data_IF_359963382359
#
_entry.id   IF_359963382359
#
_cell.length_a   1.000
_cell.length_b   1.000
_cell.length_c   1.000
_cell.angle_alpha   90.00
_cell.angle_beta   90.00
_cell.angle_gamma   90.00
#
_symmetry.space_group_name_H-M   'P 1'
#
loop_
_entity.id
_entity.type
_entity.pdbx_description
1 polymer ?
#
# COMPACT_ATOMS: atom_id res chain seq x y z
N UNK A 1 1.66 -16.01 6.90
CA UNK A 1 2.67 -15.84 7.71
C UNK A 1 3.12 -14.53 7.63
N UNK A 2 2.83 -13.44 6.45
CA UNK A 2 3.04 -12.12 6.45
C UNK A 2 2.20 -10.89 7.51
N UNK A 3 0.82 -11.55 8.18
CA UNK A 3 0.26 -10.56 9.06
C UNK A 3 0.75 -10.43 10.15
N UNK A 4 2.04 -11.22 10.67
CA UNK A 4 2.47 -11.74 12.21
C UNK A 4 3.39 -10.31 12.26
N UNK A 5 4.56 -9.92 11.21
CA UNK A 5 5.32 -9.10 12.01
C UNK A 5 4.63 -7.89 11.75
N UNK A 6 3.93 -7.13 11.33
CA UNK A 6 2.77 -5.80 11.77
C UNK A 6 2.51 -5.61 12.85
N UNK A 7 1.85 -6.63 13.53
CA UNK A 7 1.36 -6.47 14.91
C UNK A 7 2.53 -6.39 15.90
N UNK A 8 3.46 -6.63 15.63
CA UNK A 8 5.10 -6.74 16.75
C UNK A 8 5.73 -5.94 16.83
N UNK A 9 5.17 -4.82 16.55
CA UNK A 9 5.93 -3.45 16.52
C UNK A 9 5.63 -2.67 17.45
N UNK A 10 3.97 -2.52 17.08
CA UNK A 10 3.44 -1.77 17.78
C UNK A 10 3.09 -2.22 19.59
N UNK A 11 3.13 -3.56 19.66
CA UNK A 11 2.47 -3.99 20.79
C UNK A 11 3.82 -4.09 22.13
N UNK A 12 5.23 -3.81 22.09
CA UNK A 12 5.99 -3.82 22.83
C UNK A 12 6.38 -2.45 23.52
N UNK A 13 5.79 -1.04 22.75
CA UNK A 13 5.83 -0.07 23.33
C UNK A 13 5.40 0.41 24.60
N UNK A 14 4.62 -0.05 25.42
CA UNK A 14 3.71 -0.25 26.08
C UNK A 14 3.91 -0.41 27.50
N UNK A 15 5.30 -1.10 27.65
CA UNK A 15 5.28 -2.03 28.98
C UNK A 15 6.35 -1.83 29.75
N UNK A 16 7.46 -1.48 29.16
CA UNK A 16 8.49 -0.87 29.74
C UNK A 16 8.27 0.54 30.21
N UNK A 17 8.17 0.87 31.99
CA UNK A 17 8.21 2.24 32.23
C UNK A 17 7.32 2.43 33.55
N UNK A 18 7.61 1.53 34.66
CA UNK A 18 7.25 1.51 35.90
C UNK A 18 8.62 0.46 36.43
N UNK A 19 9.14 1.12 37.47
CA UNK A 19 10.24 1.03 38.22
C UNK A 19 11.82 2.25 38.54
N UNK A 20 11.55 3.26 38.87
CA UNK A 20 12.58 3.94 39.91
C UNK A 20 12.08 5.22 40.20
N UNK A 21 11.48 5.23 41.63
CA UNK A 21 11.60 6.59 42.21
C UNK A 21 12.63 6.84 42.95
N UNK A 22 12.65 8.67 42.95
CA UNK A 22 13.75 8.87 43.54
C UNK A 22 15.11 9.78 43.07
N UNK A 23 15.15 10.86 42.48
CA UNK A 23 15.92 11.65 42.88
C UNK A 23 15.30 13.26 42.69
N UNK A 24 14.93 13.84 43.74
CA UNK A 24 14.24 15.57 42.97
C UNK A 24 15.78 16.50 43.53
N UNK A 25 15.92 17.38 42.23
CA UNK A 25 16.67 18.73 42.57
C UNK A 25 16.27 19.43 41.35
N UNK A 26 15.82 20.67 41.79
CA UNK A 26 15.69 21.73 40.94
C UNK A 26 14.86 22.14 39.51
N UNK A 27 14.13 22.69 39.52
CA UNK A 27 13.26 23.64 38.55
C UNK A 27 13.57 25.05 38.56
N UNK A 28 13.08 25.86 37.32
CA UNK A 28 12.54 25.57 36.09
C UNK A 28 13.33 26.71 35.19
N UNK A 29 14.02 26.58 34.05
CA UNK A 29 14.11 27.32 33.33
C UNK A 29 13.27 26.82 31.88
N UNK A 30 12.35 27.90 31.25
CA UNK A 30 11.42 27.84 30.67
C UNK A 30 12.58 27.53 28.96
N UNK A 31 11.97 26.32 28.61
CA UNK A 31 11.76 26.35 27.28
C UNK A 31 10.39 26.49 26.64
N UNK A 32 10.11 27.68 26.22
CA UNK A 32 8.40 27.46 25.60
C UNK A 32 8.77 27.04 24.15
N UNK A 33 8.92 26.02 23.94
CA UNK A 33 8.28 25.28 23.03
C UNK A 33 6.87 25.51 22.22
N UNK A 34 7.43 26.98 21.57
CA UNK A 34 6.25 28.02 20.35
C UNK A 34 6.10 26.45 19.79
N UNK A 35 5.36 25.64 19.92
CA UNK A 35 4.83 24.93 18.85
C UNK A 35 4.31 25.61 17.49
N UNK A 36 4.57 26.26 17.22
CA UNK A 36 3.89 26.85 15.96
C UNK A 36 3.03 26.05 15.07
N UNK A 37 1.46 26.00 14.92
CA UNK A 37 0.84 25.48 14.36
C UNK A 37 1.16 25.54 12.80
N UNK A 38 1.64 24.27 12.51
CA UNK A 38 1.60 23.84 10.95
C UNK A 38 0.25 24.33 10.18
N UNK A 39 0.92 25.51 9.58
CA UNK A 39 -0.64 25.68 8.65
C UNK A 39 -1.52 24.75 8.32
N UNK A 40 -2.40 24.50 8.39
CA UNK A 40 -3.34 23.07 8.00
C UNK A 40 -4.16 24.09 7.08
N UNK A 41 -3.43 24.23 5.64
CA UNK A 41 -4.04 24.39 4.64
C UNK A 41 -4.02 23.48 4.40
N UNK A 42 -5.55 22.85 3.56
CA UNK A 42 -6.72 22.61 3.01
C UNK A 42 -7.82 23.01 3.52
N UNK A 43 -8.31 23.80 3.76
CA UNK A 43 -9.80 23.76 3.30
C UNK A 43 -10.19 23.08 2.18
N UNK A 44 -10.89 21.20 2.00
CA UNK A 44 -11.53 20.60 0.95
C UNK A 44 -12.45 21.44 0.01
N UNK A 45 -10.86 22.33 -1.01
CA UNK A 45 -12.03 22.46 -2.34
C UNK A 45 -12.79 22.09 -2.62
N UNK A 46 -14.07 22.10 -2.79
CA UNK A 46 -14.85 21.36 -3.79
C UNK A 46 -14.28 20.65 -5.07
N UNK A 47 -14.48 19.93 -5.08
CA UNK A 47 -13.66 19.01 -6.74
C UNK A 47 -14.66 19.81 -8.01
N UNK A 48 -13.61 20.36 -8.71
CA UNK A 48 -14.17 21.18 -10.09
C UNK A 48 -14.73 19.62 -11.08
N UNK A 49 -15.33 20.40 -11.79
CA UNK A 49 -16.30 19.64 -13.35
C UNK A 49 -14.59 19.22 -13.47
N UNK A 50 -13.97 19.67 -13.74
CA UNK A 50 -12.54 19.84 -14.75
C UNK A 50 -11.83 18.53 -13.88
N UNK A 51 -11.33 18.76 -12.79
CA UNK A 51 -11.04 17.30 -12.03
C UNK A 51 -11.52 15.80 -12.17
N UNK A 52 -13.04 15.92 -11.96
CA UNK A 52 -13.65 14.92 -11.96
C UNK A 52 -13.45 13.94 -13.22
N UNK A 53 -13.71 15.08 -14.58
CA UNK A 53 -13.55 14.54 -16.13
C UNK A 53 -11.66 14.02 -16.07
N UNK A 54 -10.69 14.69 -15.78
CA UNK A 54 -9.64 14.25 -15.67
C UNK A 54 -9.23 13.25 -14.91
N UNK A 55 -10.09 12.19 -13.71
CA UNK A 55 -10.19 11.51 -13.38
C UNK A 55 -10.42 10.32 -13.52
N UNK A 56 -11.96 10.64 -14.01
CA UNK A 56 -12.62 10.14 -15.08
C UNK A 56 -11.63 9.36 -16.34
N UNK A 57 -10.55 10.50 -17.22
CA UNK A 57 -10.27 10.13 -18.02
C UNK A 57 -8.53 8.97 -17.79
N UNK A 58 -8.13 9.20 -16.10
CA UNK A 58 -7.86 8.52 -15.94
C UNK A 58 -7.38 7.54 -15.66
N UNK A 59 -8.97 6.76 -15.36
CA UNK A 59 -9.65 5.74 -14.87
C UNK A 59 -9.87 4.77 -15.98
N UNK A 60 -9.98 5.47 -17.81
CA UNK A 60 -10.20 4.93 -18.65
C UNK A 60 -8.87 4.50 -19.22
N UNK A 61 -7.69 5.61 -19.13
CA UNK A 61 -6.46 5.11 -19.40
C UNK A 61 -5.49 3.92 -18.57
N UNK A 62 -5.74 3.84 -17.27
CA UNK A 62 -5.97 2.64 -16.43
C UNK A 62 -6.16 1.30 -16.56
N UNK A 63 -7.74 1.23 -17.32
CA UNK A 63 -8.48 0.02 -17.75
C UNK A 63 -9.55 -0.32 -16.49
N UNK A 64 -9.37 0.72 -15.86
CA UNK A 64 -9.79 -0.09 -14.53
C UNK A 64 -11.30 -0.50 -14.50
N UNK A 65 -12.06 -0.64 -15.41
CA UNK A 65 -13.42 -0.85 -15.45
C UNK A 65 -12.56 -2.70 -16.03
N UNK A 66 -11.65 -3.29 -16.88
CA UNK A 66 -11.41 -4.42 -16.97
C UNK A 66 -10.95 -4.95 -16.14
N UNK A 67 -9.69 -4.09 -15.45
CA UNK A 67 -9.47 -4.67 -14.28
C UNK A 67 -10.18 -5.00 -12.87
N UNK A 68 -11.25 -4.23 -12.60
CA UNK A 68 -11.87 -4.76 -11.66
C UNK A 68 -13.41 -6.07 -12.08
N UNK A 69 -13.39 -6.16 -13.31
CA UNK A 69 -14.32 -7.30 -13.54
C UNK A 69 -13.29 -8.56 -13.79
N UNK A 70 -11.94 -8.63 -14.21
CA UNK A 70 -10.94 -8.88 -13.94
C UNK A 70 -10.98 -9.68 -12.45
N UNK A 71 -10.57 -8.87 -11.65
CA UNK A 71 -10.53 -9.27 -10.41
C UNK A 71 -11.79 -9.62 -9.79
N UNK A 72 -13.00 -9.21 -10.20
CA UNK A 72 -13.96 -10.14 -9.69
C UNK A 72 -13.91 -12.01 -10.22
N UNK A 73 -13.94 -11.99 -11.60
CA UNK A 73 -13.72 -13.24 -12.06
C UNK A 73 -12.95 -14.02 -11.33
N UNK A 74 -11.91 -13.36 -11.01
CA UNK A 74 -10.72 -14.16 -10.36
C UNK A 74 -10.95 -14.77 -8.92
N UNK A 75 -11.30 -13.75 -8.32
CA UNK A 75 -11.76 -13.76 -6.78
C UNK A 75 -12.39 -15.28 -6.76
N UNK A 76 -13.72 -14.93 -8.01
CA UNK A 76 -15.26 -15.94 -7.85
C UNK A 76 -14.41 -17.50 -8.28
N UNK A 77 -13.69 -17.33 -9.27
CA UNK A 77 -13.05 -18.84 -9.99
C UNK A 77 -12.14 -19.09 -8.72
N UNK A 78 -11.42 -18.45 -7.54
CA UNK A 78 -10.63 -18.70 -6.57
C UNK A 78 -11.32 -19.50 -5.66
N UNK A 79 -12.47 -18.75 -5.37
CA UNK A 79 -13.67 -19.53 -4.43
C UNK A 79 -13.89 -20.92 -4.75
N UNK A 80 -14.48 -20.58 -6.20
CA UNK A 80 -15.12 -22.32 -6.74
C UNK A 80 -14.42 -23.14 -6.40
N UNK A 81 -13.07 -22.84 -6.93
CA UNK A 81 -12.11 -23.99 -6.75
C UNK A 81 -11.46 -25.11 -5.47
N UNK A 82 -11.45 -23.27 -4.53
CA UNK A 82 -11.80 -24.31 -3.11
C UNK A 82 -12.97 -24.79 -2.62
N UNK A 83 -14.09 -24.36 -3.07
CA UNK A 83 -15.53 -24.78 -2.75
C UNK A 83 -16.14 -25.40 -3.70
N UNK A 84 -15.95 -26.33 -4.40
CA UNK A 84 -16.79 -26.95 -5.58
C UNK A 84 -18.59 -26.73 -5.48
N UNK A 85 -18.86 -26.78 -4.61
CA UNK A 85 -20.14 -27.34 -3.97
C UNK A 85 -20.94 -26.08 -3.67
N UNK A 86 -19.89 -25.04 -3.98
CA UNK A 86 -20.75 -23.45 -4.04
C UNK A 86 -21.15 -22.97 -6.25
N UNK A 87 -20.77 -24.13 -6.83
CA UNK A 87 -21.00 -24.24 -7.99
C UNK A 87 -22.36 -23.50 -8.09
N UNK A 88 -23.48 -23.98 -7.77
CA UNK A 88 -24.65 -23.89 -8.21
C UNK A 88 -25.28 -22.59 -7.37
N UNK A 89 -24.80 -21.67 -6.77
CA UNK A 89 -24.66 -20.78 -6.51
C UNK A 89 -23.80 -19.68 -6.86
N UNK A 90 -23.17 -19.78 -7.42
CA UNK A 90 -22.24 -19.08 -8.86
C UNK A 90 -22.84 -17.62 -8.90
N UNK A 91 -24.16 -17.99 -9.81
CA UNK A 91 -24.83 -17.20 -10.23
C UNK A 91 -25.23 -15.60 -9.45
N UNK A 92 -25.69 -15.58 -8.24
CA UNK A 92 -26.19 -15.34 -7.13
C UNK A 92 -24.69 -14.55 -6.43
N UNK A 93 -23.92 -15.43 -6.26
CA UNK A 93 -22.55 -14.36 -5.56
C UNK A 93 -22.12 -13.48 -7.12
N UNK A 94 -21.61 -14.06 -8.11
CA UNK A 94 -21.91 -12.98 -9.44
C UNK A 94 -22.31 -11.70 -9.01
N UNK A 95 -23.83 -11.99 -8.58
CA UNK A 95 -25.13 -11.19 -8.89
C UNK A 95 -24.66 -10.06 -7.86
N UNK A 96 -24.44 -10.17 -6.62
CA UNK A 96 -24.15 -9.93 -5.76
C UNK A 96 -22.64 -9.16 -5.68
N UNK A 97 -21.05 -9.87 -6.26
CA UNK A 97 -20.47 -8.57 -6.63
C UNK A 97 -20.13 -7.73 -7.68
N UNK A 98 -20.87 -8.26 -8.69
CA UNK A 98 -20.88 -7.23 -9.36
C UNK A 98 -22.23 -5.94 -9.40
N UNK A 99 -23.00 -6.09 -8.64
CA UNK A 99 -23.99 -5.34 -7.86
C UNK A 99 -23.14 -3.96 -6.88
N UNK A 100 -22.08 -4.78 -5.84
CA UNK A 100 -21.67 -3.97 -4.71
C UNK A 100 -20.21 -3.41 -5.06
N UNK A 101 -19.82 -4.49 -6.08
CA UNK A 101 -18.41 -3.92 -6.13
C UNK A 101 -17.73 -4.29 -7.66
N UNK A 102 -18.57 -4.31 -8.28
CA UNK A 102 -18.84 -4.27 -10.02
C UNK A 102 -18.40 -2.38 -9.96
N UNK A 103 -17.69 -2.57 -11.55
CA UNK A 103 -16.89 -0.87 -12.18
C UNK A 103 -18.18 0.41 -11.60
N UNK A 104 -19.40 -0.19 -12.04
CA UNK A 104 -20.72 0.53 -11.99
C UNK A 104 -21.06 1.32 -10.82
N UNK A 105 -21.05 0.74 -9.81
CA UNK A 105 -20.72 0.96 -8.44
C UNK A 105 -19.57 1.40 -7.47
N UNK A 106 -18.70 1.44 -8.37
CA UNK A 106 -17.11 2.07 -7.46
C UNK A 106 -16.80 3.35 -8.84
N UNK A 107 -17.39 3.35 -9.57
CA UNK A 107 -17.05 4.71 -10.25
C UNK A 107 -16.66 6.02 -9.90
N UNK A 108 -17.86 6.42 -9.48
CA UNK A 108 -17.91 7.75 -8.31
C UNK A 108 -17.39 8.06 -7.32
N UNK A 109 -17.53 6.85 -6.92
CA UNK A 109 -16.94 6.74 -5.27
C UNK A 109 -14.60 7.13 -5.84
N UNK A 110 -14.56 6.26 -6.73
CA UNK A 110 -13.30 6.17 -7.76
C UNK A 110 -12.88 7.87 -8.21
N UNK A 111 -13.60 8.21 -9.09
CA UNK A 111 -13.61 9.32 -9.56
C UNK A 111 -13.37 10.39 -8.67
N UNK A 112 -14.38 10.60 -7.71
CA UNK A 112 -14.35 11.52 -6.53
C UNK A 112 -12.81 11.63 -5.49
N UNK A 113 -12.69 10.22 -5.63
CA UNK A 113 -11.44 10.11 -4.57
C UNK A 113 -9.90 10.72 -5.48
N UNK A 114 -9.91 10.12 -6.31
CA UNK A 114 -8.78 10.78 -6.84
C UNK A 114 -8.55 12.09 -7.56
N UNK A 115 -9.99 13.09 -7.60
CA UNK A 115 -10.33 13.87 -8.32
C UNK A 115 -10.14 15.21 -6.44
N UNK A 116 -9.77 14.58 -6.05
CA UNK A 116 -9.83 15.48 -4.45
C UNK A 116 -7.91 15.37 -4.16
N UNK A 117 -7.50 14.12 -4.77
CA UNK A 117 -6.13 14.01 -4.22
C UNK A 117 -5.15 14.88 -4.97
N UNK A 118 -5.93 14.96 -6.56
CA UNK A 118 -4.94 15.35 -7.99
C UNK A 118 -5.56 16.70 -7.98
N UNK A 119 -4.76 17.45 -8.37
CA UNK A 119 -5.02 18.63 -9.70
C UNK A 119 -5.69 17.85 -10.98
N UNK A 120 -6.12 18.83 -11.25
CA UNK A 120 -6.73 18.73 -13.13
C UNK A 120 -5.72 18.65 -13.79
N UNK A 121 -4.15 19.58 -13.78
CA UNK A 121 -3.45 19.24 -14.64
C UNK A 121 -2.72 17.84 -13.82
N UNK A 122 -2.08 17.57 -12.83
CA UNK A 122 -1.54 16.23 -12.82
C UNK A 122 -2.47 15.41 -13.02
N UNK A 123 -4.05 15.03 -12.71
CA UNK A 123 -4.59 14.08 -13.79
C UNK A 123 -4.45 13.87 -14.97
N UNK A 124 -4.15 15.05 -15.60
CA UNK A 124 -4.60 14.93 -17.22
C UNK A 124 -2.68 14.44 -17.72
N UNK A 125 -1.93 15.06 -17.00
CA UNK A 125 -0.21 14.66 -16.77
C UNK A 125 -0.51 13.19 -16.74
N UNK A 126 -0.83 12.42 -15.64
CA UNK A 126 -0.92 10.85 -15.47
C UNK A 126 -1.32 10.01 -16.49
N UNK A 127 -2.71 10.79 -16.83
CA UNK A 127 -3.55 10.38 -18.29
C UNK A 127 -2.28 9.98 -19.68
N UNK A 128 -1.98 10.89 -19.74
CA UNK A 128 -1.03 10.66 -20.54
C UNK A 128 0.26 9.78 -20.71
N UNK A 129 0.84 9.81 -19.55
CA UNK A 129 2.00 8.71 -18.84
C UNK A 129 1.39 7.23 -19.29
N UNK A 130 0.06 6.59 -18.16
CA UNK A 130 -1.24 6.11 -18.56
C UNK A 130 -1.14 5.35 -19.91
N UNK A 131 -1.07 6.55 -21.20
CA UNK A 131 -1.61 6.13 -22.33
C UNK A 131 -0.82 6.18 -23.54
N UNK A 132 0.57 6.26 -22.72
CA UNK A 132 1.66 6.36 -24.11
C UNK A 132 2.27 4.92 -24.03
N UNK A 133 2.87 4.49 -25.10
CA UNK A 133 3.43 3.42 -24.88
C UNK A 133 4.37 2.53 -24.36
N UNK A 134 4.92 3.99 -23.65
CA UNK A 134 6.25 3.49 -22.41
C UNK A 134 5.33 3.72 -21.09
N UNK A 135 4.47 4.32 -20.65
CA UNK A 135 3.81 3.75 -19.89
C UNK A 135 2.68 2.67 -19.79
N UNK A 136 2.16 2.11 -20.62
CA UNK A 136 1.07 0.69 -21.02
C UNK A 136 2.82 0.04 -20.66
N UNK A 137 4.10 -0.27 -21.20
CA UNK A 137 4.89 -0.67 -21.37
C UNK A 137 5.34 -0.97 -19.99
N UNK A 138 5.52 0.29 -19.36
CA UNK A 138 6.21 0.05 -17.67
C UNK A 138 5.06 -0.78 -16.85
N UNK A 139 3.96 -0.26 -16.88
CA UNK A 139 2.61 -0.77 -15.98
C UNK A 139 2.75 -2.76 -15.93
N UNK A 140 2.58 -3.00 -17.58
CA UNK A 140 2.49 -4.34 -17.89
C UNK A 140 4.04 -4.93 -17.21
N UNK A 141 5.20 -4.14 -17.02
CA UNK A 141 6.07 -4.70 -16.51
C UNK A 141 6.76 -4.68 -15.04
N UNK A 142 5.76 -3.80 -14.62
CA UNK A 142 6.01 -3.40 -13.03
C UNK A 142 6.31 -4.83 -12.18
N UNK A 143 4.77 -5.95 -12.52
CA UNK A 143 4.95 -6.96 -11.17
C UNK A 143 6.53 -7.92 -11.31
N UNK A 144 6.57 -7.98 -12.84
CA UNK A 144 7.68 -8.82 -13.45
C UNK A 144 9.02 -8.12 -12.97
N UNK A 145 9.26 -7.22 -12.83
CA UNK A 145 10.79 -6.24 -12.56
C UNK A 145 10.40 -6.54 -10.69
N UNK A 146 9.40 -6.08 -10.06
CA UNK A 146 9.39 -6.78 -8.99
C UNK A 146 9.90 -8.19 -8.18
N UNK A 147 9.06 -8.70 -9.01
CA UNK A 147 9.70 -10.50 -8.90
C UNK A 147 10.87 -10.73 -9.15
N UNK A 148 11.35 -10.08 -10.04
CA UNK A 148 13.19 -10.53 -10.47
C UNK A 148 13.64 -9.46 -9.68
N UNK A 149 13.45 -9.07 -9.19
CA UNK A 149 14.03 -7.99 -8.06
C UNK A 149 14.04 -8.81 -6.27
N UNK A 150 13.08 -10.02 -6.48
CA UNK A 150 12.96 -10.26 -5.10
C UNK A 150 13.77 -11.65 -5.34
N UNK A 151 13.91 -12.58 -6.44
CA UNK A 151 14.83 -13.60 -6.81
C UNK A 151 16.67 -13.17 -6.61
N UNK A 152 17.04 -11.87 -7.62
CA UNK A 152 17.97 -11.33 -7.12
C UNK A 152 18.63 -11.20 -5.71
N UNK A 153 17.42 -10.59 -5.00
CA UNK A 153 17.78 -10.16 -3.45
C UNK A 153 18.15 -11.84 -2.38
N UNK A 154 17.29 -12.64 -3.25
CA UNK A 154 17.46 -14.23 -2.68
C UNK A 154 18.57 -14.23 -2.71
N UNK A 155 19.10 -14.42 -4.25
CA UNK A 155 20.22 -14.88 -4.97
C UNK A 155 21.44 -14.59 -4.06
N UNK A 156 21.45 -13.09 -3.75
CA UNK A 156 22.64 -12.22 -3.13
C UNK A 156 23.07 -12.71 -1.96
N UNK A 157 21.75 -12.88 -0.91
CA UNK A 157 21.95 -13.96 0.20
C UNK A 157 22.08 -14.75 0.53
N UNK A 158 21.65 -16.22 -0.61
CA UNK A 158 22.45 -17.05 -0.37
C UNK A 158 23.92 -17.06 -0.87
N UNK A 159 24.49 -16.39 -1.72
CA UNK A 159 25.69 -16.39 -2.58
C UNK A 159 26.80 -15.50 -1.16
N UNK A 160 26.10 -14.92 -0.30
CA UNK A 160 26.76 -14.38 1.28
C UNK A 160 26.67 -14.71 2.12
N UNK A 161 25.48 -15.72 2.37
CA UNK A 161 25.53 -16.05 3.74
C UNK A 161 26.60 -16.81 4.06
N UNK A 162 27.64 -17.28 3.84
CA UNK A 162 28.77 -17.73 4.57
C UNK A 162 30.22 -16.95 4.78
N UNK A 163 29.72 -15.61 4.23
CA UNK A 163 30.44 -14.38 4.81
C UNK A 163 29.85 -14.50 6.67
N UNK A 164 28.79 -13.93 6.42
CA UNK A 164 28.01 -13.63 7.64
C UNK A 164 27.76 -14.88 8.85
N UNK A 165 27.98 -15.85 8.48
CA UNK A 165 28.59 -16.98 9.17
C UNK A 165 29.87 -17.26 9.83
N UNK A 166 30.90 -16.99 8.88
CA UNK A 166 32.04 -16.93 9.86
C UNK A 166 32.07 -15.57 10.62
N UNK A 167 31.59 -14.59 10.31
CA UNK A 167 31.25 -13.23 11.02
C UNK A 167 31.05 -13.21 11.65
N UNK A 168 29.69 -14.41 12.13
CA UNK A 168 29.22 -14.05 13.57
C UNK A 168 30.07 -14.88 14.46
N UNK A 169 30.26 -16.16 13.89
CA UNK A 169 31.47 -17.22 14.63
C UNK A 169 32.40 -16.46 15.00
N UNK A 170 33.30 -15.94 14.60
CA UNK A 170 34.33 -14.92 14.95
C UNK A 170 34.20 -13.88 16.27
N UNK A 171 32.88 -12.87 16.03
CA UNK A 171 32.45 -12.26 17.02
C UNK A 171 32.34 -13.20 18.33
N UNK A 172 31.28 -13.96 18.13
CA UNK A 172 30.68 -15.00 19.43
C UNK A 172 31.97 -15.80 20.12
N UNK A 173 33.07 -16.00 19.63
CA UNK A 173 34.64 -16.75 19.54
C UNK A 173 35.21 -15.23 20.92
N UNK A 174 35.27 -14.27 20.27
CA UNK A 174 36.31 -13.33 21.09
C UNK A 174 35.04 -12.28 22.22
N UNK A 175 33.57 -12.83 22.08
CA UNK A 175 32.70 -12.04 22.89
C UNK A 175 33.13 -13.30 24.67
N UNK A 176 33.56 -14.39 24.22
CA UNK A 176 33.47 -15.31 25.58
C UNK A 176 34.95 -15.20 26.22
N UNK A 177 35.98 -14.87 25.75
CA UNK A 177 37.05 -14.40 26.27
C UNK A 177 37.31 -12.99 26.90
#
# INVERSE_FOLDING_TARGET
MAALVAFCVVSTMKQLLILAAGLVLAAPAALAQTTAPAPSSTATAAVSAGQRKAAEDLMLAMQMEKNTNSALDQMLTAQLTQRPELKPVEPEMRNFLTKYMGWASLKEDMVQLYASEFSEKELKDLTKFYSSSTGQKFIGKQSALMIAGMELSQRRMQENLPELQRSIEAKMKTTQQ
#
